data_IF_698207467206
#
_entry.id   IF_698207467206
#
_cell.length_a   1.000
_cell.length_b   1.000
_cell.length_c   1.000
_cell.angle_alpha   90.00
_cell.angle_beta   90.00
_cell.angle_gamma   90.00
#
_symmetry.space_group_name_H-M   'P 1'
#
loop_
_entity.id
_entity.type
_entity.pdbx_description
1 polymer ?
#
# COMPACT_ATOMS: atom_id res chain seq x y z
N UNK A 1 19.01 -21.39 23.43
CA UNK A 1 18.73 -19.68 23.56
C UNK A 1 17.65 -19.79 22.09
N UNK A 2 16.38 -18.78 22.66
CA UNK A 2 15.65 -18.80 21.56
C UNK A 2 15.61 -17.41 20.81
N UNK A 3 15.88 -17.73 19.22
CA UNK A 3 16.20 -16.97 18.44
C UNK A 3 14.82 -15.86 18.57
N UNK A 4 15.14 -14.56 18.65
CA UNK A 4 14.07 -13.63 18.55
C UNK A 4 13.39 -13.38 17.37
N UNK A 5 11.75 -13.63 16.79
CA UNK A 5 11.12 -13.50 15.84
C UNK A 5 11.24 -11.84 15.36
N UNK A 6 12.29 -11.52 14.81
CA UNK A 6 11.88 -9.74 14.22
C UNK A 6 11.27 -9.40 13.31
N UNK A 7 11.59 -10.68 12.08
CA UNK A 7 10.29 -10.27 10.87
C UNK A 7 8.87 -11.28 10.80
N UNK A 8 8.29 -10.19 10.29
CA UNK A 8 6.67 -11.16 10.46
C UNK A 8 5.76 -10.27 9.29
N UNK A 9 5.12 -10.88 8.67
CA UNK A 9 3.88 -10.84 8.40
C UNK A 9 2.08 -10.67 8.65
N UNK A 10 1.33 -9.67 8.71
CA UNK A 10 0.80 -9.43 8.87
C UNK A 10 -0.98 -9.52 8.43
N UNK A 11 -1.79 -9.86 8.18
CA UNK A 11 -3.06 -9.95 7.33
C UNK A 11 -4.36 -10.37 8.62
N UNK A 12 -5.32 -9.54 8.67
CA UNK A 12 -6.29 -9.56 9.20
C UNK A 12 -5.97 -9.84 10.78
N UNK A 13 -6.16 -11.12 10.92
CA UNK A 13 -5.91 -11.86 12.09
C UNK A 13 -4.60 -12.40 12.48
N UNK A 14 -4.27 -12.50 11.14
CA UNK A 14 -2.81 -13.52 11.09
C UNK A 14 -1.79 -12.75 11.17
N UNK A 15 -1.18 -13.13 12.61
CA UNK A 15 0.18 -12.42 12.38
C UNK A 15 0.98 -13.55 12.99
N UNK A 16 2.37 -13.28 11.55
CA UNK A 16 3.64 -14.63 12.27
C UNK A 16 4.47 -14.52 13.03
N UNK A 17 4.41 -13.36 13.61
CA UNK A 17 5.23 -13.58 14.57
C UNK A 17 4.52 -14.02 16.32
N UNK A 18 3.50 -13.71 16.24
CA UNK A 18 2.61 -14.06 17.20
C UNK A 18 2.18 -15.56 17.20
N UNK A 19 1.64 -16.09 16.22
CA UNK A 19 2.12 -17.98 15.57
C UNK A 19 3.43 -18.32 15.59
N UNK A 20 4.55 -17.51 16.23
CA UNK A 20 5.81 -18.25 16.32
C UNK A 20 6.48 -18.70 14.89
N UNK A 21 6.12 -18.37 13.88
CA UNK A 21 6.84 -18.58 12.49
C UNK A 21 7.63 -17.56 12.36
N UNK A 22 8.93 -17.95 11.59
CA UNK A 22 10.34 -17.22 11.20
C UNK A 22 9.66 -17.59 9.66
N UNK A 23 10.75 -16.17 9.22
CA UNK A 23 10.32 -15.63 7.61
C UNK A 23 11.72 -16.34 7.03
N UNK A 24 11.26 -17.84 6.05
CA UNK A 24 12.52 -18.00 5.10
C UNK A 24 12.77 -17.45 4.35
N UNK A 25 12.46 -17.28 3.95
CA UNK A 25 12.07 -16.86 2.33
C UNK A 25 10.83 -15.78 1.89
N UNK A 26 11.35 -14.83 1.54
CA UNK A 26 10.05 -13.44 1.04
C UNK A 26 10.54 -13.05 -0.32
N UNK A 27 9.73 -13.11 -1.13
CA UNK A 27 9.71 -12.82 -3.08
C UNK A 27 9.16 -11.73 -3.27
N UNK A 28 8.82 -10.86 -3.75
CA UNK A 28 7.94 -9.84 -3.89
C UNK A 28 8.70 -9.37 -5.44
N UNK A 29 8.60 -9.98 -6.42
CA UNK A 29 8.90 -9.48 -7.41
C UNK A 29 8.31 -8.39 -8.14
N UNK A 30 9.21 -7.60 -8.85
CA UNK A 30 8.60 -6.84 -9.65
C UNK A 30 7.48 -6.84 -10.69
N UNK A 31 5.86 -6.00 -10.50
CA UNK A 31 4.84 -5.89 -10.91
C UNK A 31 4.95 -6.10 -12.88
N UNK A 32 4.26 -6.75 -13.44
CA UNK A 32 4.53 -6.74 -14.58
C UNK A 32 3.74 -5.73 -15.36
N UNK A 33 4.39 -5.22 -16.77
CA UNK A 33 3.53 -4.09 -17.13
C UNK A 33 2.48 -4.17 -18.46
N UNK A 34 1.53 -3.80 -18.29
CA UNK A 34 0.51 -4.00 -19.25
C UNK A 34 0.80 -3.84 -20.52
N UNK A 35 1.95 -4.61 -21.30
CA UNK A 35 1.57 -4.04 -22.69
C UNK A 35 0.22 -4.57 -23.84
N UNK A 36 0.07 -2.85 -24.23
CA UNK A 36 -0.42 -2.97 -25.47
C UNK A 36 0.00 -2.72 -26.38
N UNK A 37 0.61 -3.75 -27.49
CA UNK A 37 1.20 -3.94 -28.42
C UNK A 37 0.61 -4.44 -29.60
N UNK A 38 0.60 -3.36 -30.97
CA UNK A 38 -0.28 -4.13 -32.15
C UNK A 38 0.90 -4.13 -32.83
N UNK A 39 0.63 -5.19 -34.09
CA UNK A 39 1.67 -5.27 -35.05
C UNK A 39 0.63 -5.21 -36.68
N UNK A 40 1.24 -4.36 -37.53
CA UNK A 40 0.70 -4.29 -38.68
C UNK A 40 1.58 -5.14 -39.85
N UNK A 41 0.25 -6.02 -40.42
CA UNK A 41 0.76 -6.72 -41.60
C UNK A 41 1.72 -5.66 -42.30
N UNK A 42 2.67 -6.55 -43.09
CA UNK A 42 3.78 -5.64 -43.69
C UNK A 42 4.42 -4.33 -43.28
N UNK A 43 4.48 -4.29 -42.09
CA UNK A 43 5.33 -3.22 -41.48
C UNK A 43 5.95 -3.81 -40.31
N UNK A 44 7.49 -3.20 -40.31
CA UNK A 44 8.30 -3.42 -39.75
C UNK A 44 8.67 -2.87 -38.24
N UNK A 45 8.71 -3.56 -37.03
CA UNK A 45 8.50 -3.18 -35.93
C UNK A 45 6.63 -3.07 -35.23
N UNK A 46 6.46 -2.51 -34.55
CA UNK A 46 4.86 -3.06 -33.36
C UNK A 46 4.91 -1.79 -32.60
N UNK A 47 3.67 -0.85 -32.57
CA UNK A 47 3.15 0.19 -32.26
C UNK A 47 2.92 -0.08 -30.53
N UNK A 48 3.21 0.34 -29.91
CA UNK A 48 3.47 0.22 -28.40
C UNK A 48 2.56 1.28 -27.83
N UNK A 49 1.02 1.14 -27.24
CA UNK A 49 0.45 1.86 -27.15
C UNK A 49 0.53 2.00 -25.27
N UNK A 50 1.06 1.05 -25.09
CA UNK A 50 1.13 0.60 -23.29
C UNK A 50 1.12 2.35 -22.37
N UNK A 51 1.67 3.52 -22.92
CA UNK A 51 1.62 4.97 -22.70
C UNK A 51 0.48 5.85 -22.92
N UNK A 52 -0.35 4.94 -23.29
CA UNK A 52 -1.66 5.73 -23.97
C UNK A 52 -1.94 6.87 -23.30
N UNK A 53 -1.85 6.45 -22.00
CA UNK A 53 -2.72 7.33 -21.07
C UNK A 53 -1.82 8.11 -19.89
N UNK A 54 -0.17 8.30 -20.93
CA UNK A 54 0.82 9.36 -20.15
C UNK A 54 1.22 8.14 -18.96
N UNK A 55 0.95 7.52 -18.65
CA UNK A 55 1.63 6.37 -17.36
C UNK A 55 1.40 4.85 -17.74
N UNK A 56 2.51 4.47 -17.15
CA UNK A 56 2.85 2.77 -16.96
C UNK A 56 1.48 2.33 -16.32
N UNK A 57 0.86 1.07 -16.97
CA UNK A 57 0.15 0.25 -15.92
C UNK A 57 0.48 -0.71 -15.81
N UNK A 58 0.42 -1.56 -14.49
CA UNK A 58 1.11 -2.55 -14.22
C UNK A 58 -0.32 -3.55 -13.72
N UNK A 59 0.29 -5.27 -13.85
CA UNK A 59 -0.71 -6.01 -13.16
C UNK A 59 -0.52 -6.13 -11.86
N UNK A 60 -1.32 -7.09 -10.91
CA UNK A 60 -0.97 -7.63 -9.60
C UNK A 60 0.04 -7.69 -9.88
N UNK A 61 0.89 -8.24 -9.06
CA UNK A 61 2.13 -8.23 -8.24
C UNK A 61 1.71 -9.87 -7.21
N UNK A 62 2.42 -11.06 -7.15
CA UNK A 62 2.35 -11.86 -6.43
C UNK A 62 3.31 -11.65 -5.44
N UNK A 63 3.00 -11.38 -4.08
CA UNK A 63 4.10 -11.93 -2.75
C UNK A 63 3.95 -13.20 -2.84
N UNK A 64 5.47 -14.10 -2.23
CA UNK A 64 5.57 -15.06 -1.75
C UNK A 64 6.34 -15.31 -0.89
N UNK A 65 5.63 -15.53 0.33
CA UNK A 65 5.95 -16.20 1.86
C UNK A 65 6.09 -17.18 2.44
N UNK A 66 7.69 -17.71 2.84
CA UNK A 66 7.76 -18.68 3.44
C UNK A 66 7.97 -18.76 5.08
N UNK A 67 7.01 -19.34 5.45
CA UNK A 67 6.82 -19.28 7.11
C UNK A 67 7.79 -21.00 7.67
N UNK A 68 8.06 -20.46 8.71
CA UNK A 68 8.97 -21.94 9.29
C UNK A 68 8.51 -22.12 10.92
N UNK A 69 8.19 -23.23 11.02
CA UNK A 69 8.09 -23.04 12.83
C UNK A 69 8.23 -24.66 12.80
N UNK A 70 9.51 -24.50 14.12
CA UNK A 70 9.83 -25.80 14.86
C UNK A 70 9.18 -26.14 15.80
N UNK A 71 9.75 -27.55 16.15
CA UNK A 71 9.70 -27.96 17.37
C UNK A 71 7.98 -28.25 17.32
N UNK A 72 7.16 -28.48 16.74
CA UNK A 72 6.07 -28.84 16.25
C UNK A 72 5.20 -30.08 16.19
N UNK A 73 4.70 -30.41 17.16
CA UNK A 73 3.76 -31.92 16.88
C UNK A 73 2.72 -32.07 16.22
N UNK A 74 2.51 -33.35 15.54
CA UNK A 74 1.91 -33.54 14.37
C UNK A 74 0.26 -32.97 14.97
N UNK A 75 -0.42 -33.09 15.85
CA UNK A 75 -1.45 -32.60 16.11
C UNK A 75 -1.65 -31.51 16.07
N UNK A 76 -0.43 -30.41 16.35
CA UNK A 76 -0.38 -28.72 16.33
C UNK A 76 0.33 -28.33 15.30
N UNK A 77 0.31 -29.33 14.19
CA UNK A 77 0.95 -28.46 12.69
C UNK A 77 -0.33 -28.80 11.93
N UNK A 78 -1.29 -29.52 11.95
CA UNK A 78 -2.68 -29.66 11.20
C UNK A 78 -3.53 -28.67 12.31
N UNK A 79 -3.91 -28.44 13.28
CA UNK A 79 -4.06 -27.42 13.73
C UNK A 79 -3.55 -25.78 13.17
N UNK A 80 -1.82 -25.50 13.34
CA UNK A 80 -2.19 -24.51 12.76
C UNK A 80 -2.11 -24.12 11.54
N UNK A 81 -1.90 -25.59 10.23
CA UNK A 81 -2.23 -25.50 9.02
C UNK A 81 -3.61 -24.58 9.41
N UNK A 82 -4.63 -25.38 9.69
CA UNK A 82 -6.01 -24.71 9.28
C UNK A 82 -6.25 -23.47 9.76
N UNK A 83 -5.77 -22.93 11.21
CA UNK A 83 -6.08 -22.08 11.56
C UNK A 83 -5.33 -20.59 10.51
N UNK A 84 -4.36 -20.76 9.81
CA UNK A 84 -3.30 -19.99 8.82
C UNK A 84 -4.48 -20.41 7.82
N UNK A 85 -5.19 -21.00 7.78
CA UNK A 85 -6.14 -21.47 5.52
C UNK A 85 -7.07 -20.55 6.47
N UNK A 86 -7.96 -20.36 7.40
CA UNK A 86 -9.00 -19.83 7.80
C UNK A 86 -8.86 -17.97 7.99
N UNK A 87 -7.54 -18.12 8.75
CA UNK A 87 -7.68 -16.97 8.81
C UNK A 87 -6.86 -16.01 7.59
N UNK A 88 -6.40 -16.33 6.59
CA UNK A 88 -5.77 -15.64 5.81
C UNK A 88 -6.52 -15.96 4.25
N UNK A 89 -7.22 -17.30 4.08
CA UNK A 89 -7.91 -17.55 2.74
C UNK A 89 -9.57 -17.12 3.05
N UNK A 90 -9.83 -16.41 3.82
CA UNK A 90 -11.33 -15.74 4.26
C UNK A 90 -11.51 -14.56 4.27
N UNK A 91 -10.01 -14.07 4.09
CA UNK A 91 -9.95 -12.37 4.41
C UNK A 91 -10.54 -11.84 2.66
N UNK A 92 -11.35 -10.85 2.67
CA UNK A 92 -11.14 -10.09 1.66
C UNK A 92 -9.99 -9.22 1.51
N UNK A 93 -9.96 -8.53 -0.08
CA UNK A 93 -8.56 -7.99 -0.43
C UNK A 93 -8.40 -6.72 1.41
N UNK A 94 -7.37 -6.73 1.51
CA UNK A 94 -6.87 -6.06 2.88
C UNK A 94 -5.38 -5.80 2.84
N UNK A 95 -5.14 -3.96 3.90
CA UNK A 95 -3.94 -4.29 3.86
C UNK A 95 -2.81 -5.40 4.75
N UNK A 96 -1.54 -5.60 4.14
CA UNK A 96 -0.83 -6.80 4.37
C UNK A 96 0.85 -6.18 4.64
N UNK A 97 0.75 -6.15 6.25
CA UNK A 97 1.72 -5.55 6.76
C UNK A 97 2.86 -6.70 6.36
N UNK A 98 3.79 -5.87 6.63
CA UNK A 98 5.10 -6.65 5.77
C UNK A 98 6.44 -6.06 6.68
N UNK A 99 7.01 -6.37 7.90
CA UNK A 99 8.51 -6.09 8.40
C UNK A 99 9.55 -5.14 7.42
N UNK A 100 9.17 -5.72 6.35
CA UNK A 100 10.49 -5.63 5.54
C UNK A 100 10.37 -4.29 4.65
N UNK A 101 8.96 -3.84 4.84
CA UNK A 101 8.53 -2.31 4.21
C UNK A 101 8.20 -1.53 5.28
N UNK A 102 9.68 -0.83 5.61
CA UNK A 102 9.06 0.14 6.91
C UNK A 102 8.00 1.37 6.27
N UNK A 103 6.99 1.37 7.09
CA UNK A 103 5.99 2.52 6.82
C UNK A 103 5.01 2.30 5.49
N UNK A 104 5.43 1.85 5.19
CA UNK A 104 4.37 0.42 4.08
C UNK A 104 3.80 -0.81 4.34
N UNK A 105 2.76 -0.49 3.91
CA UNK A 105 1.95 -2.01 3.02
C UNK A 105 1.16 -2.21 2.06
N UNK A 106 1.24 -3.78 2.16
CA UNK A 106 0.90 -4.26 0.84
C UNK A 106 -0.94 -4.38 0.64
N UNK A 107 -1.55 -3.94 -0.58
CA UNK A 107 -2.90 -4.05 -0.61
C UNK A 107 -3.32 -5.35 -1.28
N UNK A 108 -3.51 -6.37 -0.79
CA UNK A 108 -4.17 -7.78 -1.30
C UNK A 108 -4.72 -8.69 -0.51
N UNK A 109 -4.66 -10.16 -1.08
CA UNK A 109 -5.45 -11.29 -0.79
C UNK A 109 -4.67 -11.95 -0.97
N UNK A 110 -4.90 -13.07 0.72
CA UNK A 110 -3.89 -14.29 0.20
C UNK A 110 -4.86 -15.10 -1.46
N UNK A 111 -4.14 -15.74 -1.74
CA UNK A 111 -4.50 -16.76 -3.01
C UNK A 111 -3.93 -18.18 -2.39
N UNK A 112 -3.07 -18.35 -1.87
CA UNK A 112 -2.61 -19.92 -1.61
C UNK A 112 -2.39 -20.13 -0.16
N UNK A 113 -2.09 -20.69 0.54
CA UNK A 113 -1.85 -21.48 1.58
C UNK A 113 -1.16 -23.03 1.51
N UNK A 114 -0.25 -23.05 1.16
CA UNK A 114 0.42 -24.73 1.13
C UNK A 114 1.46 -24.66 2.16
N UNK A 115 0.97 -26.38 3.23
CA UNK A 115 1.82 -26.85 3.89
C UNK A 115 2.47 -27.53 3.84
N UNK A 116 3.91 -27.91 3.89
CA UNK A 116 5.19 -28.60 4.22
C UNK A 116 5.13 -29.16 5.38
N UNK A 117 4.61 -30.36 5.79
CA UNK A 117 4.69 -30.99 7.37
C UNK A 117 5.77 -31.98 7.47
N UNK A 118 7.30 -31.41 7.50
CA UNK A 118 8.02 -32.35 7.80
C UNK A 118 7.99 -33.23 9.15
N UNK A 119 8.01 -34.07 8.94
CA UNK A 119 7.60 -35.28 10.24
C UNK A 119 9.14 -35.89 10.59
N UNK A 120 10.03 -35.60 10.16
CA UNK A 120 11.50 -36.12 10.72
C UNK A 120 12.23 -35.09 11.61
N UNK A 121 11.60 -33.68 10.80
CA UNK A 121 12.30 -32.90 11.81
C UNK A 121 10.84 -31.69 12.90
N UNK A 122 10.02 -32.15 13.12
CA UNK A 122 9.26 -31.72 13.89
C UNK A 122 8.95 -30.43 13.52
N UNK A 123 8.45 -30.02 12.24
CA UNK A 123 8.36 -28.73 12.09
C UNK A 123 7.28 -28.58 10.95
N UNK A 124 7.08 -27.19 10.88
CA UNK A 124 5.45 -26.73 10.01
C UNK A 124 6.25 -26.08 8.88
N UNK A 125 6.03 -25.89 7.76
CA UNK A 125 6.28 -24.89 6.51
C UNK A 125 5.43 -24.80 5.90
N UNK A 126 5.03 -23.42 5.92
CA UNK A 126 3.75 -22.72 5.36
C UNK A 126 4.69 -21.70 4.21
N UNK A 127 3.80 -22.03 3.06
CA UNK A 127 4.53 -21.42 1.79
C UNK A 127 2.98 -20.19 1.07
N UNK A 128 3.07 -18.87 2.05
CA UNK A 128 2.05 -18.17 1.50
C UNK A 128 1.64 -16.89 0.26
N UNK A 129 0.78 -17.09 -0.67
CA UNK A 129 1.13 -16.32 -1.73
C UNK A 129 -0.11 -15.51 -1.55
N UNK A 130 0.15 -14.39 -1.59
CA UNK A 130 -1.03 -13.37 -1.79
C UNK A 130 -0.87 -12.45 -3.23
N UNK A 131 -1.90 -12.11 -3.61
CA UNK A 131 -2.38 -11.55 -5.14
C UNK A 131 -2.51 -9.73 -4.59
N UNK A 132 -1.53 -8.71 -4.95
CA UNK A 132 -1.03 -8.17 -4.35
C UNK A 132 -1.64 -6.77 -5.63
N UNK A 133 -1.97 -5.54 -5.32
CA UNK A 133 -1.86 -4.58 -6.03
C UNK A 133 -0.31 -4.14 -6.39
N UNK A 134 0.08 -3.57 -7.56
CA UNK A 134 1.12 -3.71 -8.06
C UNK A 134 2.47 -2.57 -7.50
N UNK A 135 1.79 -1.61 -6.60
CA UNK A 135 2.69 -0.86 -5.50
C UNK A 135 2.20 -1.19 -3.75
N UNK A 136 3.36 -0.76 -3.00
CA UNK A 136 3.21 -0.62 -1.74
C UNK A 136 2.40 0.78 -1.94
N UNK A 137 1.54 0.95 -0.66
CA UNK A 137 0.73 2.20 0.04
C UNK A 137 1.57 2.57 0.52
N UNK A 138 2.24 3.63 0.96
CA UNK A 138 2.63 4.35 2.39
C UNK A 138 1.40 5.36 2.66
N UNK A 139 0.72 5.94 3.76
CA UNK A 139 -0.18 6.41 4.38
C UNK A 139 0.76 7.71 4.34
N UNK A 140 0.58 9.27 3.73
CA UNK A 140 1.14 10.16 4.05
C UNK A 140 0.62 10.58 5.39
N UNK A 141 1.83 10.44 6.73
CA UNK A 141 1.70 10.89 7.57
C UNK A 141 1.30 12.20 8.23
N UNK A 142 0.21 12.62 8.11
CA UNK A 142 -0.21 13.86 8.30
C UNK A 142 0.94 14.02 9.84
N UNK A 143 1.64 15.66 10.39
CA UNK A 143 2.91 15.73 11.03
C UNK A 143 1.68 15.25 12.59
N UNK A 144 2.56 14.24 12.97
CA UNK A 144 2.24 14.16 14.65
C UNK A 144 3.11 15.11 15.11
N UNK A 145 2.45 15.78 16.56
CA UNK A 145 3.16 16.53 16.89
C UNK A 145 4.79 15.60 17.93
N UNK A 146 4.87 14.81 17.27
CA UNK A 146 6.05 13.81 17.64
C UNK A 146 7.12 13.88 16.80
N UNK A 147 8.46 14.91 17.11
CA UNK A 147 9.67 15.01 15.93
C UNK A 147 10.01 13.51 16.09
N UNK A 148 10.07 12.87 15.10
CA UNK A 148 10.81 11.63 14.94
C UNK A 148 11.64 11.49 14.27
N UNK A 149 13.19 11.65 14.18
CA UNK A 149 14.54 11.97 14.00
C UNK A 149 14.15 10.64 12.84
N UNK A 150 14.24 9.77 13.57
CA UNK A 150 14.66 8.84 12.65
C UNK A 150 13.99 8.54 11.31
N UNK A 151 13.27 9.23 11.08
CA UNK A 151 11.83 9.18 9.89
C UNK A 151 12.36 9.77 8.50
N UNK A 152 13.42 10.39 8.31
CA UNK A 152 13.76 11.72 7.70
C UNK A 152 14.27 11.08 6.82
N UNK A 153 14.87 9.74 6.43
CA UNK A 153 15.87 9.08 5.39
C UNK A 153 15.10 9.13 4.30
N UNK A 154 13.96 9.30 4.37
CA UNK A 154 13.08 8.50 3.12
C UNK A 154 11.36 8.99 2.62
N UNK A 155 11.11 10.39 3.04
CA UNK A 155 10.18 11.20 2.49
C UNK A 155 9.93 12.43 3.13
N UNK A 156 9.12 13.18 2.53
CA UNK A 156 8.83 14.59 3.07
C UNK A 156 7.58 14.76 4.01
N UNK A 157 8.25 15.28 5.06
CA UNK A 157 7.35 15.49 6.00
C UNK A 157 6.57 16.81 5.77
N UNK A 158 5.33 17.02 5.32
CA UNK A 158 4.71 18.12 5.61
C UNK A 158 3.25 17.84 6.06
N UNK A 159 2.83 19.17 6.55
CA UNK A 159 1.42 19.69 7.18
C UNK A 159 0.47 19.30 5.98
N UNK A 160 -0.08 18.36 6.41
CA UNK A 160 -1.59 18.21 5.74
C UNK A 160 -2.64 18.74 6.12
N UNK A 161 -3.17 19.59 7.35
CA UNK A 161 -3.60 20.21 8.04
C UNK A 161 -3.98 21.58 7.75
N UNK A 162 -5.13 22.37 7.94
CA UNK A 162 -4.89 23.59 7.28
C UNK A 162 -5.86 24.33 7.96
N UNK A 163 -5.34 25.62 8.67
CA UNK A 163 -6.55 26.47 8.87
C UNK A 163 -7.01 27.36 7.62
N UNK A 164 -8.21 27.86 7.39
CA UNK A 164 -8.16 28.60 5.82
C UNK A 164 -9.22 29.69 7.20
N UNK A 165 -9.34 30.72 6.83
CA UNK A 165 -10.22 32.22 6.73
C UNK A 165 -10.10 32.69 5.58
N UNK A 166 -10.99 32.98 4.74
CA UNK A 166 -11.42 33.48 3.54
C UNK A 166 -10.73 32.83 2.72
N UNK A 167 -9.47 32.87 2.16
CA UNK A 167 -8.39 32.31 1.34
C UNK A 167 -6.87 32.03 2.29
N UNK A 168 -6.89 30.68 1.53
CA UNK A 168 -5.43 30.00 1.82
C UNK A 168 -4.18 29.60 0.67
N UNK A 169 -3.70 29.60 0.17
CA UNK A 169 -3.05 28.60 -0.92
C UNK A 169 -1.78 27.95 0.06
N UNK A 170 -1.66 26.77 -0.58
CA UNK A 170 -1.12 25.43 0.15
C UNK A 170 -0.21 24.92 -1.19
N UNK A 171 0.76 24.16 -0.47
CA UNK A 171 1.27 23.52 -1.22
C UNK A 171 1.39 22.30 -0.53
N UNK A 172 1.19 20.67 -1.47
CA UNK A 172 0.99 19.47 -1.06
C UNK A 172 1.97 18.92 -2.10
N UNK A 173 2.94 17.92 -1.59
CA UNK A 173 3.91 16.87 -2.86
C UNK A 173 3.49 15.96 -2.23
N UNK A 174 2.96 15.26 -3.88
CA UNK A 174 3.15 13.91 -3.98
C UNK A 174 4.37 12.96 -3.99
N UNK A 175 4.85 12.16 -3.44
CA UNK A 175 6.29 11.52 -3.89
C UNK A 175 5.96 10.25 -3.93
N UNK A 176 4.36 9.71 -4.29
CA UNK A 176 4.37 8.75 -5.27
C UNK A 176 4.68 8.52 -6.54
N UNK A 177 4.84 7.48 -6.77
CA UNK A 177 5.22 7.27 -8.57
C UNK A 177 3.56 7.69 -9.54
N UNK A 178 2.64 7.84 -9.03
CA UNK A 178 1.60 8.12 -9.82
C UNK A 178 0.91 9.17 -9.27
N UNK A 179 -0.19 9.27 -9.91
CA UNK A 179 -0.98 10.54 -9.30
C UNK A 179 -2.42 9.91 -8.34
N UNK A 180 -2.22 11.10 -7.13
CA UNK A 180 -3.20 10.07 -5.73
C UNK A 180 -4.68 10.81 -5.93
N UNK A 181 -5.30 10.40 -5.69
CA UNK A 181 -6.78 10.96 -4.88
C UNK A 181 -6.96 11.22 -3.63
N UNK A 182 -6.71 12.62 -3.23
CA UNK A 182 -6.85 12.50 -1.49
C UNK A 182 -8.30 12.49 -0.87
N UNK A 183 -8.54 11.46 -0.11
CA UNK A 183 -9.33 11.95 1.27
C UNK A 183 -9.46 13.31 1.81
N UNK A 184 -10.38 13.70 1.68
CA UNK A 184 -10.40 15.46 2.22
C UNK A 184 -11.43 15.82 3.43
N UNK A 185 -11.11 16.58 4.70
CA UNK A 185 -11.82 16.26 5.61
C UNK A 185 -12.26 17.59 5.95
N UNK A 186 -13.42 18.26 5.88
CA UNK A 186 -13.17 19.84 6.35
C UNK A 186 -14.39 19.81 7.44
N UNK A 187 -14.55 21.25 8.37
CA UNK A 187 -14.80 21.77 9.22
C UNK A 187 -16.41 22.46 8.49
N UNK A 188 -15.88 23.05 7.33
CA UNK A 188 -17.23 23.89 6.65
C UNK A 188 -17.08 23.63 5.32
N UNK A 189 -18.15 24.50 4.55
CA UNK A 189 -18.16 24.26 3.36
C UNK A 189 -17.03 25.33 2.72
N UNK A 190 -16.10 24.52 1.83
CA UNK A 190 -15.29 25.49 0.98
C UNK A 190 -14.77 24.74 -0.15
N UNK A 191 -14.01 26.06 -1.05
CA UNK A 191 -13.77 25.89 -2.44
C UNK A 191 -12.42 25.73 -2.41
N UNK A 192 -11.88 24.57 -3.46
CA UNK A 192 -10.46 24.20 -3.55
C UNK A 192 -10.76 24.72 -4.83
N UNK A 193 -9.01 25.22 -5.34
CA UNK A 193 -8.95 25.29 -6.80
C UNK A 193 -7.57 25.08 -7.31
N UNK A 194 -7.13 23.85 -7.85
CA UNK A 194 -5.62 23.50 -8.63
C UNK A 194 -4.83 24.77 -9.03
N UNK A 195 -3.90 24.35 -9.47
CA UNK A 195 -2.99 25.36 -9.69
C UNK A 195 -3.06 25.29 -11.57
N UNK A 196 -4.17 24.00 -12.05
CA UNK A 196 -4.54 23.75 -13.27
C UNK A 196 -6.34 24.90 -13.36
N UNK A 197 -6.72 25.77 -12.10
CA UNK A 197 -7.76 26.30 -11.97
C UNK A 197 -8.66 25.54 -12.31
N UNK A 198 -8.83 24.09 -11.92
CA UNK A 198 -9.78 23.64 -11.92
C UNK A 198 -10.52 23.57 -9.97
N UNK A 199 -11.75 23.15 -9.99
CA UNK A 199 -12.35 23.84 -9.09
C UNK A 199 -13.61 22.53 -8.51
N UNK A 200 -13.27 22.25 -7.29
CA UNK A 200 -13.46 21.16 -6.84
C UNK A 200 -14.64 21.84 -5.06
N UNK A 201 -15.62 22.05 -5.07
CA UNK A 201 -16.64 22.02 -3.64
C UNK A 201 -16.41 21.09 -2.49
N UNK A 202 -15.96 21.43 -1.22
CA UNK A 202 -15.76 20.42 -0.37
C UNK A 202 -17.09 20.72 0.67
N UNK A 203 -17.78 19.77 1.00
CA UNK A 203 -18.45 19.60 1.82
C UNK A 203 -18.20 19.54 3.20
N UNK A 204 -18.55 20.27 3.98
CA UNK A 204 -19.04 19.70 5.92
C UNK A 204 -18.38 18.23 5.98
N UNK A 205 -17.46 17.96 6.72
CA UNK A 205 -16.55 16.35 6.55
C UNK A 205 -16.27 15.47 5.87
N UNK A 206 -16.08 14.15 5.36
CA UNK A 206 -15.38 13.65 4.80
C UNK A 206 -15.34 13.97 3.12
N UNK A 207 -15.25 13.94 2.20
CA UNK A 207 -15.23 14.48 0.91
C UNK A 207 -14.14 13.08 -0.10
N UNK A 208 -14.51 12.85 -1.14
CA UNK A 208 -13.40 11.94 -1.68
C UNK A 208 -14.06 12.23 -3.41
N UNK A 209 -13.25 12.84 -3.98
CA UNK A 209 -13.38 12.86 -5.64
C UNK A 209 -12.41 12.09 -6.24
N UNK A 210 -12.77 11.04 -7.19
CA UNK A 210 -12.05 10.69 -8.01
C UNK A 210 -11.66 11.26 -9.21
N UNK A 211 -12.21 12.43 -9.35
CA UNK A 211 -11.27 13.05 -10.72
C UNK A 211 -10.38 14.10 -10.30
N UNK A 212 -10.86 14.38 -8.46
CA UNK A 212 -9.46 14.94 -8.05
C UNK A 212 -8.13 14.44 -7.43
N UNK A 213 -7.07 14.65 -8.53
CA UNK A 213 -5.70 14.57 -8.27
C UNK A 213 -4.68 14.98 -7.99
N UNK A 214 -3.66 15.06 -6.71
CA UNK A 214 -2.88 14.92 -6.80
C UNK A 214 -1.70 14.71 -7.26
N UNK A 215 -1.16 15.63 -8.57
CA UNK A 215 -0.28 15.23 -9.59
C UNK A 215 1.66 14.94 -8.53
N UNK A 216 2.33 13.98 -9.49
CA UNK A 216 3.46 13.48 -9.00
C UNK A 216 4.42 14.75 -8.69
N UNK A 217 5.03 15.15 -7.43
CA UNK A 217 5.67 16.31 -7.03
C UNK A 217 4.84 17.38 -6.36
N UNK A 218 5.09 18.67 -7.11
CA UNK A 218 4.32 19.99 -6.28
C UNK A 218 2.84 20.22 -6.58
N UNK A 219 1.90 20.14 -5.64
CA UNK A 219 0.65 20.75 -6.30
C UNK A 219 -0.03 21.98 -5.28
N UNK A 220 0.36 23.32 -6.04
CA UNK A 220 -0.12 23.82 -5.73
C UNK A 220 -1.91 24.22 -5.16
N UNK A 221 -2.60 24.68 -4.15
CA UNK A 221 -3.97 24.13 -4.10
C UNK A 221 -4.65 25.71 -3.59
N UNK A 222 -5.61 26.22 -3.86
CA UNK A 222 -5.88 27.41 -2.84
C UNK A 222 -7.06 27.24 -3.25
N UNK A 223 -7.26 27.41 -1.40
CA UNK A 223 -8.41 26.72 -0.89
C UNK A 223 -9.23 28.23 -0.36
N UNK A 224 -10.59 28.35 -0.78
CA UNK A 224 -11.62 29.81 -0.12
C UNK A 224 -12.89 28.74 0.79
N UNK A 225 -12.53 30.05 1.57
CA UNK A 225 -13.62 29.69 2.78
C UNK A 225 -13.28 29.38 4.05
N UNK A 226 -13.80 29.11 4.94
CA UNK A 226 -13.71 29.32 6.87
C UNK A 226 -13.69 27.97 7.64
N UNK A 227 -12.94 27.68 8.13
CA UNK A 227 -12.81 26.42 9.09
C UNK A 227 -11.31 25.64 8.59
N UNK A 228 -11.29 24.24 9.52
CA UNK A 228 -10.04 23.36 9.14
C UNK A 228 -10.40 22.57 7.77
N UNK A 229 -9.10 22.18 7.20
CA UNK A 229 -8.89 21.37 6.37
C UNK A 229 -7.99 20.03 6.54
N UNK A 230 -8.25 18.81 6.44
CA UNK A 230 -7.16 17.99 6.41
C UNK A 230 -6.86 17.07 5.05
N UNK A 231 -5.86 16.53 4.36
CA UNK A 231 -5.73 15.92 3.45
C UNK A 231 -5.06 14.38 4.11
N UNK A 232 -5.59 13.52 3.74
CA UNK A 232 -5.20 12.11 3.46
C UNK A 232 -5.00 11.55 2.78
N UNK A 233 -3.85 11.07 2.20
CA UNK A 233 -3.14 10.28 1.01
C UNK A 233 -2.74 9.21 1.33
N UNK A 234 -2.89 7.99 0.37
CA UNK A 234 -2.42 6.92 0.71
C UNK A 234 -1.57 6.97 -1.16
N UNK A 235 -0.03 7.00 -0.25
CA UNK A 235 0.94 7.18 -1.60
C UNK A 235 1.66 6.44 -2.38
N UNK A 236 1.45 5.53 -3.63
CA UNK A 236 2.04 4.18 -3.99
C UNK A 236 3.45 4.74 -4.32
N UNK A 237 4.35 3.28 -3.89
CA UNK A 237 5.30 3.28 -3.84
C UNK A 237 5.90 2.04 -4.78
N UNK A 238 7.22 2.18 -5.48
CA UNK A 238 7.83 0.91 -6.36
C UNK A 238 8.72 0.54 -5.52
N UNK A 239 8.87 -1.02 -4.87
CA UNK A 239 9.71 -1.23 -4.09
C UNK A 239 9.65 -2.86 -5.02
#
# INVERSE_FOLDING_TARGET
MAIEITEYIEMGRFNSKEAGYYILEHDSPSPDEQEIIEGIPFMQGVYDFSMLLGERVFDNRKLTIKLYRPLTLYEDRKRLEQEAKEQLMLNETSAITDSWLDGCHWLGKCTSVVADDDQSRNSLTLTLIFDCYPFALKNAAGYTDEFDVDYFVDGVDQWTGFFVKGQRTILLINEGVNATSPTITATGKMQLITGAGERLDIQKGQNQDLFFKLQRGENYLTIHGNGHLSFVTETEVMV
#
